data_IF_291087611876
#
_entry.id   IF_291087611876
#
_cell.length_a   1.000
_cell.length_b   1.000
_cell.length_c   1.000
_cell.angle_alpha   90.00
_cell.angle_beta   90.00
_cell.angle_gamma   90.00
#
_symmetry.space_group_name_H-M   'P 1'
#
loop_
_entity.id
_entity.type
_entity.pdbx_description
1 polymer ?
#
# COMPACT_ATOMS: atom_id res chain seq x y z
N UNK A 1 -4.54 16.81 3.10
CA UNK A 1 -4.22 16.56 1.62
C UNK A 1 -4.78 17.73 0.86
N UNK A 2 -4.32 18.33 0.15
CA UNK A 2 -5.42 19.72 -1.17
C UNK A 2 -5.77 18.86 -2.21
N UNK A 3 -5.45 17.49 -2.10
CA UNK A 3 -6.09 16.83 -3.60
C UNK A 3 -5.58 17.14 -4.97
N UNK A 4 -5.42 16.47 -6.15
CA UNK A 4 -5.43 16.58 -6.86
C UNK A 4 -5.89 17.84 -7.70
N UNK A 5 -5.41 18.37 -8.60
CA UNK A 5 -6.04 19.75 -9.61
C UNK A 5 -7.31 18.55 -10.26
N UNK A 6 -8.01 19.15 -11.22
CA UNK A 6 -8.73 18.44 -12.29
C UNK A 6 -8.41 17.64 -13.36
N UNK A 7 -7.69 18.68 -13.74
CA UNK A 7 -6.22 17.76 -15.04
C UNK A 7 -5.31 16.95 -14.65
N UNK A 8 -4.68 17.45 -13.38
CA UNK A 8 -3.89 16.19 -13.30
C UNK A 8 -4.56 14.75 -12.37
N UNK A 9 -5.96 14.94 -12.13
CA UNK A 9 -6.82 13.78 -11.73
C UNK A 9 -7.16 13.51 -13.18
N UNK A 10 -7.22 14.03 -13.99
CA UNK A 10 -7.84 13.19 -15.20
C UNK A 10 -6.66 12.55 -16.24
N UNK A 11 -5.31 13.27 -15.91
CA UNK A 11 -4.22 12.69 -16.64
C UNK A 11 -3.71 11.30 -15.59
N UNK A 12 -3.50 11.16 -14.26
CA UNK A 12 -3.78 9.99 -13.64
C UNK A 12 -4.58 8.93 -14.20
N UNK A 13 -5.89 9.33 -14.37
CA UNK A 13 -7.13 8.55 -14.72
C UNK A 13 -6.58 8.04 -16.03
N UNK A 14 -6.61 8.59 -16.64
CA UNK A 14 -6.32 8.15 -18.53
C UNK A 14 -5.07 7.28 -18.97
N UNK A 15 -4.22 7.85 -17.76
CA UNK A 15 -2.56 7.29 -18.33
C UNK A 15 -2.84 5.52 -17.87
N UNK A 16 -3.83 5.70 -16.80
CA UNK A 16 -4.01 4.39 -16.02
C UNK A 16 -4.98 3.44 -17.44
N UNK A 17 -6.09 3.76 -17.33
CA UNK A 17 -6.72 3.35 -18.22
C UNK A 17 -6.56 2.71 -19.91
N UNK A 18 -4.96 4.06 -20.42
CA UNK A 18 -4.40 3.19 -21.45
C UNK A 18 -3.34 2.18 -21.25
N UNK A 19 -2.47 2.38 -20.20
CA UNK A 19 -2.11 1.41 -19.78
C UNK A 19 -2.47 0.20 -19.75
N UNK A 20 -3.60 -0.04 -19.04
CA UNK A 20 -4.86 -1.35 -18.49
C UNK A 20 -5.26 -1.95 -19.56
N UNK A 21 -5.67 -1.06 -21.10
CA UNK A 21 -5.76 -1.62 -22.36
C UNK A 21 -4.98 -2.48 -22.91
N UNK A 22 -4.05 -1.83 -22.96
CA UNK A 22 -2.76 -1.99 -23.53
C UNK A 22 -1.91 -3.40 -22.67
N UNK A 23 -1.96 -3.79 -22.09
CA UNK A 23 -1.26 -4.31 -20.74
C UNK A 23 -1.73 -5.40 -19.94
N UNK A 24 -2.99 -5.32 -19.40
CA UNK A 24 -3.95 -6.03 -19.20
C UNK A 24 -5.33 -6.71 -19.95
N UNK A 25 -4.43 -7.32 -20.53
CA UNK A 25 -5.75 -8.04 -21.59
C UNK A 25 -6.16 -9.00 -20.55
N UNK A 26 -7.58 -9.71 -21.24
CA UNK A 26 -8.59 -10.35 -20.40
C UNK A 26 -7.80 -11.66 -20.17
N UNK A 27 -6.66 -12.17 -20.89
CA UNK A 27 -6.39 -13.39 -21.30
C UNK A 27 -5.42 -13.66 -20.52
N UNK A 28 -4.88 -12.16 -20.27
CA UNK A 28 -3.31 -12.09 -18.82
C UNK A 28 -4.10 -12.32 -17.62
N UNK A 29 -5.12 -11.64 -17.29
CA UNK A 29 -5.92 -11.65 -16.21
C UNK A 29 -6.26 -12.78 -15.60
N UNK A 30 -6.70 -13.62 -16.86
CA UNK A 30 -7.35 -14.88 -16.57
C UNK A 30 -6.12 -15.86 -15.95
N UNK A 31 -5.06 -15.65 -16.92
CA UNK A 31 -3.72 -16.70 -16.82
C UNK A 31 -3.19 -16.19 -15.56
N UNK A 32 -3.06 -15.25 -14.46
CA UNK A 32 -3.06 -14.86 -13.16
C UNK A 32 -3.59 -15.68 -12.89
N UNK A 33 -5.27 -15.67 -12.27
CA UNK A 33 -6.07 -15.76 -11.85
C UNK A 33 -5.85 -17.64 -11.64
N UNK A 34 -5.63 -17.97 -12.78
CA UNK A 34 -5.90 -19.89 -13.23
C UNK A 34 -4.19 -20.22 -12.27
N UNK A 35 -3.26 -19.53 -12.45
CA UNK A 35 -1.75 -19.82 -11.60
C UNK A 35 -2.24 -19.26 -10.08
N UNK A 36 -2.84 -18.75 -9.82
CA UNK A 36 -2.52 -18.07 -8.26
C UNK A 36 -1.89 -17.57 -8.18
N UNK A 37 -0.99 -16.51 -9.34
CA UNK A 37 0.01 -15.74 -8.87
C UNK A 37 0.05 -14.06 -8.74
N UNK A 38 0.67 -13.79 -7.95
CA UNK A 38 1.08 -12.20 -7.49
C UNK A 38 1.30 -11.40 -9.08
N UNK A 39 0.73 -10.67 -9.25
CA UNK A 39 0.79 -10.09 -10.27
C UNK A 39 2.51 -8.96 -10.07
N UNK A 40 3.43 -9.09 -10.12
CA UNK A 40 4.73 -8.62 -9.60
C UNK A 40 4.59 -7.95 -10.80
N UNK A 41 5.14 -7.90 -12.07
CA UNK A 41 5.36 -7.22 -12.84
C UNK A 41 4.37 -6.15 -13.20
N UNK A 42 2.90 -6.31 -13.18
CA UNK A 42 2.09 -5.17 -13.35
C UNK A 42 2.24 -3.80 -11.74
N UNK A 43 2.20 -4.50 -11.15
CA UNK A 43 2.55 -3.42 -9.73
C UNK A 43 4.38 -2.80 -9.78
N UNK A 44 4.93 -3.61 -10.12
CA UNK A 44 6.36 -2.57 -10.46
C UNK A 44 6.61 -1.77 -11.49
N UNK A 45 5.65 -2.09 -12.51
CA UNK A 45 5.47 -1.18 -13.88
C UNK A 45 4.41 0.17 -13.36
N UNK A 46 3.35 -0.67 -12.37
CA UNK A 46 2.24 0.87 -12.50
C UNK A 46 3.18 2.14 -11.35
N UNK A 47 4.23 0.89 -10.20
CA UNK A 47 5.07 2.08 -9.51
C UNK A 47 6.28 2.60 -9.91
N UNK A 48 6.89 2.12 -10.50
CA UNK A 48 8.21 2.08 -11.13
C UNK A 48 8.50 3.34 -12.26
N UNK A 49 7.46 2.68 -13.50
CA UNK A 49 7.52 3.61 -14.18
C UNK A 49 6.36 4.59 -14.60
N UNK A 50 4.96 4.37 -13.52
CA UNK A 50 3.84 4.70 -13.76
C UNK A 50 4.16 6.24 -12.93
N UNK A 51 4.41 5.44 -11.52
CA UNK A 51 4.47 6.35 -10.54
C UNK A 51 3.16 6.58 -9.19
N UNK A 52 2.27 5.74 -9.52
CA UNK A 52 0.95 5.53 -9.60
C UNK A 52 0.37 5.55 -7.86
N UNK A 53 1.81 4.91 -7.00
CA UNK A 53 2.08 4.73 -5.69
C UNK A 53 1.82 6.27 -4.92
N UNK A 54 2.46 7.12 -5.92
CA UNK A 54 2.69 8.48 -5.60
C UNK A 54 1.38 9.35 -4.79
N UNK A 55 0.27 8.89 -5.95
CA UNK A 55 -1.56 9.73 -5.49
C UNK A 55 -1.60 9.44 -3.77
N UNK A 56 -0.85 8.30 -3.13
CA UNK A 56 -1.37 8.07 -2.32
C UNK A 56 -0.42 8.71 -0.84
N UNK A 57 0.79 9.57 -1.65
CA UNK A 57 2.07 9.63 -0.59
C UNK A 57 1.37 11.50 -0.18
N UNK A 58 1.77 12.22 0.51
CA UNK A 58 1.94 13.67 0.59
C UNK A 58 2.76 14.20 -0.30
N UNK A 59 2.71 15.32 -0.74
CA UNK A 59 3.55 16.29 -1.44
C UNK A 59 4.84 16.24 -0.47
N UNK A 60 4.82 16.47 0.92
CA UNK A 60 5.95 17.08 1.54
C UNK A 60 6.71 15.80 1.83
N UNK A 61 6.83 14.68 1.10
CA UNK A 61 7.48 13.55 0.90
C UNK A 61 7.64 13.02 -0.49
N UNK A 62 7.53 13.71 -1.07
CA UNK A 62 7.65 13.64 -2.25
C UNK A 62 6.53 12.93 -3.26
N UNK A 63 5.13 12.94 -2.83
CA UNK A 63 4.07 12.34 -3.38
C UNK A 63 3.08 13.42 -3.85
N UNK A 64 2.21 12.77 -4.80
CA UNK A 64 1.46 13.79 -5.31
C UNK A 64 0.19 14.22 -4.52
N UNK A 65 -0.26 13.80 -3.56
CA UNK A 65 -0.71 14.61 -2.45
C UNK A 65 -2.25 14.53 -2.67
N UNK A 66 -2.50 13.08 -3.03
CA UNK A 66 -4.22 12.98 -4.19
C UNK A 66 -4.79 13.32 -2.35
N UNK A 67 -6.30 13.40 -2.42
CA UNK A 67 -7.03 13.65 -1.32
C UNK A 67 -7.90 12.04 -1.13
N UNK A 68 -8.68 12.26 -0.77
CA UNK A 68 -9.74 10.91 -0.48
C UNK A 68 -10.65 10.69 -1.81
N UNK A 69 -10.85 11.43 -2.31
CA UNK A 69 -11.74 11.79 -3.42
C UNK A 69 -10.93 11.24 -4.79
N UNK A 70 -9.88 11.51 -5.10
CA UNK A 70 -8.52 11.16 -5.56
C UNK A 70 -8.60 9.66 -5.85
N UNK A 71 -7.94 9.18 -4.54
CA UNK A 71 -7.86 7.95 -4.24
C UNK A 71 -9.00 7.12 -4.32
N UNK A 72 -10.03 7.27 -4.27
CA UNK A 72 -11.68 7.15 -4.59
C UNK A 72 -11.67 6.38 -6.17
N UNK A 73 -11.12 7.28 -6.77
CA UNK A 73 -12.01 7.77 -8.36
C UNK A 73 -10.27 6.70 -8.77
N UNK A 74 -8.85 6.73 -8.73
CA UNK A 74 -8.21 5.71 -8.67
C UNK A 74 -8.52 4.57 -8.35
N UNK A 75 -9.30 3.95 -6.95
CA UNK A 75 -9.70 2.62 -6.90
C UNK A 75 -10.90 2.27 -7.15
N UNK A 76 -11.50 3.30 -7.95
CA UNK A 76 -12.81 2.48 -8.82
C UNK A 76 -12.59 2.25 -10.16
N UNK A 77 -11.49 3.13 -10.56
CA UNK A 77 -11.10 2.48 -12.04
C UNK A 77 -10.10 1.34 -12.23
N UNK A 78 -9.33 1.04 -11.01
CA UNK A 78 -8.54 -0.18 -10.75
C UNK A 78 -9.27 -1.16 -10.48
N UNK A 79 -10.41 -1.27 -9.84
CA UNK A 79 -11.24 -2.42 -9.72
C UNK A 79 -12.02 -2.50 -11.17
N UNK A 80 -12.78 -1.69 -11.47
CA UNK A 80 -13.41 -2.05 -13.07
C UNK A 80 -12.29 -2.68 -14.32
N UNK A 81 -11.07 -2.64 -13.93
CA UNK A 81 -10.14 -3.11 -14.73
C UNK A 81 -9.96 -4.72 -14.20
N UNK A 82 -9.52 -4.58 -12.83
CA UNK A 82 -9.16 -6.21 -12.29
C UNK A 82 -9.02 -5.89 -10.56
N UNK A 83 -10.02 -6.80 -9.90
CA UNK A 83 -9.91 -6.57 -8.65
C UNK A 83 -8.47 -6.83 -7.60
N UNK A 84 -8.16 -7.65 -8.13
CA UNK A 84 -6.37 -8.68 -7.66
C UNK A 84 -5.90 -7.60 -7.63
N UNK A 85 -5.57 -6.68 -9.35
CA UNK A 85 -4.80 -5.86 -9.41
C UNK A 85 -4.74 -4.82 -8.32
N UNK A 86 -6.00 -4.71 -8.11
CA UNK A 86 -6.56 -3.22 -7.53
C UNK A 86 -5.90 -3.19 -6.34
N UNK A 87 -6.03 -4.91 -5.53
CA UNK A 87 -5.84 -5.09 -4.23
C UNK A 87 -4.49 -4.83 -3.88
N UNK A 88 -3.79 -5.71 -5.05
CA UNK A 88 -1.63 -5.22 -4.73
C UNK A 88 -1.42 -3.94 -4.51
N UNK A 89 -2.11 -3.02 -5.22
CA UNK A 89 -1.90 -1.58 -4.97
C UNK A 89 -2.67 -1.06 -4.15
N UNK A 90 -3.55 -1.06 -3.87
CA UNK A 90 -4.49 -0.27 -2.29
C UNK A 90 -4.26 -0.88 -1.14
N UNK A 91 -3.16 -2.20 -1.05
CA UNK A 91 -2.80 -2.63 0.45
C UNK A 91 -1.58 -1.77 0.33
N UNK A 92 -0.95 -1.23 -0.31
CA UNK A 92 0.27 -0.54 0.06
C UNK A 92 -0.18 0.62 0.53
N UNK A 93 -1.28 1.73 -0.27
CA UNK A 93 -1.83 2.59 0.71
C UNK A 93 -2.72 2.48 2.19
N UNK A 94 -3.47 1.23 2.18
CA UNK A 94 -3.42 0.87 3.73
C UNK A 94 -2.96 0.44 4.41
N UNK A 95 -1.31 0.30 3.66
CA UNK A 95 -0.37 -0.13 5.05
C UNK A 95 0.74 1.12 5.15
N UNK A 96 0.39 2.35 4.37
CA UNK A 96 0.97 3.22 4.83
C UNK A 96 -0.23 4.42 6.24
N UNK A 97 -1.13 4.18 6.30
CA UNK A 97 -2.07 4.76 7.03
C UNK A 97 -1.56 4.91 8.34
N UNK A 98 -1.33 3.48 9.02
CA UNK A 98 -0.67 3.38 10.17
C UNK A 98 1.10 4.58 10.61
N UNK A 99 1.36 4.72 9.70
CA UNK A 99 2.62 5.36 9.81
C UNK A 99 1.74 7.12 10.01
N UNK A 100 1.08 7.30 8.43
CA UNK A 100 0.44 8.52 8.47
C UNK A 100 -0.32 9.22 9.24
N UNK A 101 -1.49 8.32 10.21
CA UNK A 101 -1.73 8.98 11.71
C UNK A 101 -1.25 8.39 12.66
N UNK A 102 -0.11 7.04 12.88
CA UNK A 102 0.49 7.11 14.14
C UNK A 102 2.44 7.58 14.22
N UNK A 103 2.78 7.86 13.40
CA UNK A 103 4.17 8.12 12.81
C UNK A 103 4.46 9.37 13.18
N UNK A 104 5.82 9.37 14.20
CA UNK A 104 6.40 10.78 13.90
C UNK A 104 7.08 11.51 12.84
N UNK A 105 7.05 12.64 13.36
CA UNK A 105 7.40 13.22 11.94
C UNK A 105 8.74 12.94 11.32
N UNK A 106 9.96 12.27 11.77
CA UNK A 106 10.92 11.88 11.24
C UNK A 106 10.43 10.54 10.72
N UNK A 107 9.73 9.67 11.30
CA UNK A 107 9.31 8.46 11.01
C UNK A 107 8.43 8.33 9.49
N UNK A 108 7.57 9.71 9.85
CA UNK A 108 6.73 9.77 8.44
C UNK A 108 7.60 10.19 7.63
N UNK A 109 8.85 11.61 7.46
CA UNK A 109 9.51 11.48 6.27
C UNK A 109 10.33 10.40 5.96
N UNK A 110 10.70 9.78 7.04
CA UNK A 110 11.66 8.31 6.17
C UNK A 110 11.61 7.09 5.37
N UNK A 111 10.01 6.85 6.46
CA UNK A 111 9.23 5.81 5.42
C UNK A 111 8.36 5.75 4.38
N UNK A 112 7.78 7.20 4.35
CA UNK A 112 7.09 7.70 3.03
C UNK A 112 7.84 8.47 2.10
N UNK A 113 9.00 9.08 2.31
CA UNK A 113 9.89 9.43 1.42
C UNK A 113 10.36 8.19 0.79
N UNK A 114 10.48 6.88 1.29
CA UNK A 114 11.16 5.71 0.92
C UNK A 114 10.07 5.36 -0.08
N UNK A 115 9.12 5.23 0.69
CA UNK A 115 7.78 4.39 -0.37
C UNK A 115 7.69 5.03 -1.12
N UNK A 116 7.79 6.65 -1.73
CA UNK A 116 7.78 7.17 -2.74
C UNK A 116 9.03 7.19 -3.63
N UNK A 117 10.66 7.39 -3.23
CA UNK A 117 11.66 7.26 -3.86
C UNK A 117 12.09 5.39 -4.71
N UNK A 118 11.70 4.91 -3.67
CA UNK A 118 11.46 2.89 -3.99
C UNK A 118 10.39 2.76 -4.48
N UNK A 119 9.67 3.42 -4.85
CA UNK A 119 8.54 2.47 -4.96
C UNK A 119 7.78 1.00 -3.89
N UNK A 120 7.84 1.35 -2.93
CA UNK A 120 8.07 -0.20 -2.12
C UNK A 120 6.76 -0.60 -1.83
N UNK A 121 6.68 -1.39 -2.20
CA UNK A 121 5.20 -2.32 -1.45
C UNK A 121 4.87 -2.48 -0.16
N UNK A 122 3.84 -1.89 0.25
CA UNK A 122 3.97 -2.32 1.84
C UNK A 122 2.24 -3.36 1.83
N UNK A 123 2.22 -3.97 3.18
CA UNK A 123 1.89 -5.14 3.90
C UNK A 123 1.21 -4.59 5.29
N UNK A 124 -0.08 -4.49 5.10
CA UNK A 124 -0.99 -4.27 6.76
C UNK A 124 -1.53 -5.44 7.43
N UNK A 125 -0.35 -5.89 8.48
CA UNK A 125 -0.77 -6.78 9.43
C UNK A 125 -1.29 -6.52 10.44
N UNK A 126 -3.16 -6.64 10.42
CA UNK A 126 -4.10 -6.51 11.07
C UNK A 126 -4.68 -7.64 11.35
N UNK A 127 -5.24 -8.24 10.68
CA UNK A 127 -6.34 -9.50 10.95
C UNK A 127 -5.21 -10.53 11.84
N UNK A 128 -6.08 -11.24 12.84
CA UNK A 128 -5.58 -12.81 13.16
C UNK A 128 -6.75 -13.83 13.12
N UNK A 129 -6.28 -14.61 13.82
CA UNK A 129 -7.27 -16.00 13.24
C UNK A 129 -8.36 -15.74 14.30
N UNK A 130 -8.33 -14.60 15.84
CA UNK A 130 -9.58 -14.85 16.52
C UNK A 130 -9.74 -13.52 16.07
N UNK A 131 -8.70 -12.19 15.62
CA UNK A 131 -8.99 -11.01 16.11
C UNK A 131 -9.58 -10.17 14.13
N UNK A 132 -10.71 -10.28 13.25
CA UNK A 132 -10.96 -9.70 12.44
C UNK A 132 -11.31 -8.21 13.22
N UNK A 133 -13.32 -8.17 12.53
CA UNK A 133 -13.61 -6.97 12.88
C UNK A 133 -13.18 -6.42 14.51
N UNK A 134 -12.87 -7.27 15.18
CA UNK A 134 -13.07 -6.82 16.56
C UNK A 134 -11.11 -6.77 16.69
N UNK A 135 -10.26 -6.08 16.62
CA UNK A 135 -9.34 -5.68 16.17
C UNK A 135 -8.53 -5.31 17.93
N UNK A 136 -9.38 -5.21 18.99
CA UNK A 136 -9.44 -5.48 20.20
C UNK A 136 -8.67 -6.49 20.77
N UNK A 137 -9.53 -7.64 20.21
CA UNK A 137 -9.25 -8.97 20.90
C UNK A 137 -7.97 -9.39 20.00
N UNK A 138 -6.60 -8.45 19.85
CA UNK A 138 -5.66 -8.97 18.92
C UNK A 138 -4.62 -9.42 20.28
N UNK A 139 -3.62 -10.21 19.82
CA UNK A 139 -3.02 -11.07 20.47
C UNK A 139 -1.31 -11.06 20.12
N UNK A 140 -1.41 -10.05 19.51
CA UNK A 140 -0.01 -9.93 18.53
C UNK A 140 0.47 -8.72 19.94
N UNK A 141 2.03 -8.74 20.29
CA UNK A 141 2.79 -8.33 20.86
C UNK A 141 4.36 -7.97 20.64
N UNK A 142 3.77 -6.68 20.46
CA UNK A 142 5.46 -6.00 20.36
C UNK A 142 6.09 -5.70 22.23
N UNK A 143 7.16 -6.11 22.16
CA UNK A 143 7.66 -6.02 23.64
C UNK A 143 9.58 -5.08 23.57
N UNK A 144 9.05 -3.97 24.15
CA UNK A 144 10.11 -3.00 23.42
C UNK A 144 11.67 -3.52 23.89
N UNK A 145 13.44 -3.30 23.03
CA UNK A 145 14.26 -3.80 23.31
C UNK A 145 14.90 -2.73 23.74
N UNK A 146 15.67 -2.72 25.03
CA UNK A 146 15.92 -1.57 25.47
C UNK A 146 17.78 -1.76 25.87
N UNK A 147 18.24 -0.86 25.03
CA UNK A 147 19.76 -0.91 25.06
C UNK A 147 20.46 0.66 25.91
N UNK A 148 21.41 0.44 26.70
CA UNK A 148 21.49 1.55 27.57
C UNK A 148 20.90 2.58 27.87
N UNK A 149 19.43 1.99 28.19
CA UNK A 149 18.49 2.66 28.63
C UNK A 149 17.55 3.87 27.45
N UNK A 150 17.69 3.38 26.11
CA UNK A 150 17.18 3.71 25.31
C UNK A 150 16.32 2.47 24.48
N UNK A 151 14.94 2.63 23.70
CA UNK A 151 14.24 1.79 22.99
C UNK A 151 15.00 1.86 22.08
N UNK A 152 15.58 0.43 21.22
CA UNK A 152 16.16 0.33 20.25
C UNK A 152 15.47 -0.25 19.24
N UNK A 153 14.29 -0.94 19.40
CA UNK A 153 13.52 -1.46 18.74
C UNK A 153 12.63 -2.42 19.19
N UNK A 154 11.88 -3.19 18.82
CA UNK A 154 10.59 -4.18 19.29
C UNK A 154 10.51 -5.49 19.07
N UNK A 155 10.18 -6.24 20.12
CA UNK A 155 10.26 -7.68 19.28
C UNK A 155 8.98 -7.95 19.10
N UNK A 156 8.26 -8.56 18.13
CA UNK A 156 6.82 -8.95 18.14
C UNK A 156 6.80 -10.02 17.70
N UNK A 157 5.54 -10.47 18.39
CA UNK A 157 5.02 -12.09 18.67
C UNK A 157 3.66 -12.20 18.24
N UNK A 158 3.36 -12.67 17.72
CA UNK A 158 1.97 -13.53 17.12
C UNK A 158 1.78 -13.64 15.73
N UNK A 159 0.74 -13.98 14.96
CA UNK A 159 0.09 -14.38 13.78
C UNK A 159 -0.68 -13.36 13.42
N UNK A 160 -0.55 -13.36 12.08
CA UNK A 160 -1.41 -12.30 10.81
C UNK A 160 -1.75 -12.88 10.15
N UNK A 161 -2.96 -13.19 9.65
CA UNK A 161 -3.59 -13.96 8.42
C UNK A 161 -4.57 -13.35 7.44
N UNK A 162 -4.39 -13.16 6.28
CA UNK A 162 -5.53 -12.78 5.17
C UNK A 162 -4.61 -11.03 4.68
N UNK A 163 -3.31 -11.42 4.91
CA UNK A 163 -2.35 -10.04 4.86
C UNK A 163 -1.84 -9.62 2.89
N UNK A 164 -2.84 -8.94 2.46
CA UNK A 164 -2.71 -8.60 0.99
C UNK A 164 -1.38 -7.90 0.82
N UNK A 165 -0.09 -8.42 0.19
CA UNK A 165 0.99 -8.14 -0.61
C UNK A 165 1.89 -9.33 0.65
N UNK A 166 1.47 -9.91 1.67
CA UNK A 166 1.87 -10.38 2.46
C UNK A 166 2.87 -11.80 1.68
N UNK A 167 3.96 -11.59 2.29
CA UNK A 167 5.29 -12.26 1.77
C UNK A 167 6.05 -11.70 0.40
N UNK A 168 5.45 -10.56 -0.18
CA UNK A 168 6.08 -10.04 -1.17
C UNK A 168 6.18 -8.73 -0.82
N UNK A 169 5.93 -7.52 0.25
CA UNK A 169 6.04 -6.77 0.51
C UNK A 169 7.33 -6.50 1.24
N UNK A 170 8.25 -5.34 0.56
CA UNK A 170 9.15 -5.19 1.64
C UNK A 170 9.28 -4.29 2.75
N UNK A 171 7.70 -3.63 3.31
CA UNK A 171 7.78 -3.03 4.51
C UNK A 171 6.23 -3.47 4.53
N UNK A 172 6.30 -3.79 6.18
CA UNK A 172 5.43 -4.28 7.16
C UNK A 172 4.66 -3.30 7.86
N UNK A 173 3.93 -2.55 7.90
CA UNK A 173 3.00 -2.18 9.11
C UNK A 173 1.99 -3.18 10.25
N UNK A 174 2.46 -3.36 11.46
CA UNK A 174 2.13 -4.43 11.91
C UNK A 174 1.18 -4.20 13.40
N UNK A 175 -0.32 -4.08 13.16
CA UNK A 175 -0.41 -4.12 14.53
C UNK A 175 -0.72 -4.88 15.69
N UNK A 176 -0.11 -4.31 16.86
CA UNK A 176 0.65 -5.08 18.32
C UNK A 176 0.01 -4.71 19.12
#
# INVERSE_FOLDING_TARGET
MAGLDASERDSVLSTLSRYAQKELSDDYLLDLDHKDEFPAEVLDSLYNEMGLHLVFIPEEYEGMGGSAYDIYRVSELMAAIDLGVATGVLATFLGTDPISVGGTEEQKAHWMGRIAEEGLLVAYGATEPQAGSDLASMLTKAVPVEEDGAVVGYKITGNKQWISNGGVAELYTILA
#
